data_IF_084121581732
#
_entry.id   IF_084121581732
#
_cell.length_a   1.000
_cell.length_b   1.000
_cell.length_c   1.000
_cell.angle_alpha   90.00
_cell.angle_beta   90.00
_cell.angle_gamma   90.00
#
_symmetry.space_group_name_H-M   'P 1'
#
loop_
_entity.id
_entity.type
_entity.pdbx_description
1 polymer ?
#
# COMPACT_ATOMS: atom_id res chain seq x y z
N UNK A 1 -1.94 18.84 -2.94
CA UNK A 1 -0.53 18.25 -2.62
C UNK A 1 -0.04 17.47 -1.95
N UNK A 2 1.26 16.40 -2.03
CA UNK A 2 1.48 15.54 -1.54
C UNK A 2 1.67 15.20 -0.46
N UNK A 3 0.86 14.25 0.00
CA UNK A 3 0.48 14.00 1.11
C UNK A 3 2.46 13.89 2.01
N UNK A 4 2.62 14.25 3.38
CA UNK A 4 3.78 13.41 3.69
C UNK A 4 3.51 12.09 4.79
N UNK A 5 4.39 11.41 4.32
CA UNK A 5 4.34 9.92 5.82
C UNK A 5 4.57 10.94 7.00
N UNK A 6 3.39 10.60 7.81
CA UNK A 6 3.51 10.33 9.41
C UNK A 6 4.76 9.28 10.25
N UNK A 7 4.94 9.24 11.20
CA UNK A 7 5.03 8.40 12.40
C UNK A 7 4.87 6.94 12.11
N UNK A 8 3.16 6.91 11.90
CA UNK A 8 3.08 5.86 11.95
C UNK A 8 2.67 4.88 10.17
N UNK A 9 3.27 5.71 9.62
CA UNK A 9 3.43 5.26 7.90
C UNK A 9 4.84 4.98 7.85
N UNK A 10 5.65 5.79 8.26
CA UNK A 10 6.90 4.87 8.69
C UNK A 10 7.15 3.87 9.64
N UNK A 11 6.72 3.49 10.35
CA UNK A 11 6.21 2.66 11.91
C UNK A 11 6.24 0.84 10.28
N UNK A 12 5.20 1.24 9.77
CA UNK A 12 4.46 0.27 8.57
C UNK A 12 5.82 -0.22 7.41
N UNK A 13 6.13 0.88 6.97
CA UNK A 13 6.85 0.93 5.56
C UNK A 13 8.65 0.64 6.65
N UNK A 14 8.90 0.63 7.51
CA UNK A 14 10.10 -0.14 8.20
C UNK A 14 9.77 -1.99 8.38
N UNK A 15 8.38 -2.19 8.97
CA UNK A 15 8.18 -3.53 9.19
C UNK A 15 8.08 -4.30 7.51
N UNK A 16 7.82 -3.35 6.18
CA UNK A 16 7.48 -3.94 4.78
C UNK A 16 8.87 -4.29 4.66
N UNK A 17 9.78 -3.01 4.40
CA UNK A 17 11.08 -2.85 3.74
C UNK A 17 12.55 -2.55 5.11
N UNK A 18 12.94 -3.21 6.12
CA UNK A 18 13.58 -3.03 6.87
C UNK A 18 15.14 -2.16 6.28
N UNK A 19 15.25 -2.79 5.58
CA UNK A 19 16.48 -2.63 4.57
C UNK A 19 16.06 -0.83 4.26
N UNK A 20 15.25 -0.62 3.87
CA UNK A 20 14.94 0.80 3.83
C UNK A 20 15.39 1.73 4.96
N UNK A 21 16.81 2.28 4.43
CA UNK A 21 17.02 3.41 5.66
C UNK A 21 16.94 5.06 5.92
N UNK A 22 15.67 5.29 5.16
CA UNK A 22 14.91 6.24 4.87
C UNK A 22 15.47 7.30 3.94
N UNK A 23 16.13 7.00 2.77
CA UNK A 23 16.76 7.83 1.74
C UNK A 23 15.78 7.19 0.79
N UNK A 24 14.90 8.19 0.44
CA UNK A 24 13.69 9.09 -1.10
C UNK A 24 14.73 7.96 -1.89
N UNK A 25 13.58 7.54 -3.01
CA UNK A 25 14.20 6.81 -4.27
C UNK A 25 15.51 7.85 -4.96
N UNK A 26 16.11 7.42 -4.78
CA UNK A 26 17.68 7.96 -5.33
C UNK A 26 17.22 8.42 -6.91
N UNK A 27 16.36 8.04 -7.59
CA UNK A 27 16.05 8.38 -8.87
C UNK A 27 15.50 9.60 -9.06
N UNK A 28 14.81 10.08 -8.29
CA UNK A 28 13.39 11.06 -8.57
C UNK A 28 13.98 12.38 -7.15
N UNK A 29 14.21 12.15 -6.49
CA UNK A 29 14.67 13.21 -5.14
C UNK A 29 12.87 13.73 -4.95
N UNK A 30 11.78 13.18 -5.00
CA UNK A 30 10.63 12.85 -4.50
C UNK A 30 10.39 12.17 -3.65
N UNK A 31 9.65 12.68 -2.40
CA UNK A 31 8.97 12.22 -0.91
C UNK A 31 8.06 11.16 -1.50
N UNK A 32 7.85 10.14 -1.02
CA UNK A 32 6.98 8.82 -1.64
C UNK A 32 5.50 9.38 -0.66
N UNK A 33 4.57 9.60 -1.49
CA UNK A 33 3.47 9.68 -1.25
C UNK A 33 2.25 8.39 -0.83
N UNK A 34 3.08 7.21 -0.80
CA UNK A 34 2.08 6.15 -0.48
C UNK A 34 2.75 5.19 0.11
N UNK A 35 2.20 4.15 0.86
CA UNK A 35 3.31 2.96 0.88
C UNK A 35 3.23 1.85 0.26
N UNK A 36 2.21 1.40 0.14
CA UNK A 36 1.56 0.02 -0.31
C UNK A 36 2.71 0.16 -2.49
N UNK A 37 2.52 1.40 -2.91
CA UNK A 37 3.39 1.12 -3.92
C UNK A 37 4.82 1.44 -4.59
N UNK A 38 5.27 2.21 -3.44
CA UNK A 38 6.77 1.96 -3.52
C UNK A 38 7.44 0.91 -3.23
N UNK A 39 6.52 -0.19 -2.42
CA UNK A 39 7.15 -1.04 -1.70
C UNK A 39 6.74 -2.34 -2.65
N UNK A 40 5.44 -2.60 -3.36
CA UNK A 40 5.35 -3.11 -4.32
C UNK A 40 6.33 -2.84 -5.47
N UNK A 41 6.73 -1.94 -6.55
CA UNK A 41 6.96 -1.47 -7.60
C UNK A 41 8.17 -0.92 -7.44
N UNK A 42 9.07 -0.88 -6.61
CA UNK A 42 10.14 -0.65 -6.59
C UNK A 42 11.55 -0.87 -5.19
N UNK A 43 10.77 -1.79 -4.03
CA UNK A 43 11.32 -2.65 -3.12
C UNK A 43 11.09 -4.33 -3.50
N UNK A 44 10.19 -4.50 -3.69
CA UNK A 44 10.03 -6.15 -3.63
C UNK A 44 10.82 -6.69 -5.50
N UNK A 45 11.09 -7.77 -5.48
CA UNK A 45 11.91 -8.29 -6.10
C UNK A 45 10.98 -8.97 -7.10
N UNK A 46 9.32 -9.67 -6.76
CA UNK A 46 8.13 -9.95 -7.35
C UNK A 46 7.91 -10.16 -6.43
N UNK A 47 6.22 -10.79 -7.57
CA UNK A 47 4.74 -10.54 -6.04
C UNK A 47 4.96 -11.65 -5.06
N UNK A 48 5.88 -12.57 -5.02
CA UNK A 48 6.12 -13.59 -4.10
C UNK A 48 6.58 -12.42 -2.70
N UNK A 49 7.79 -12.17 -3.30
CA UNK A 49 8.40 -10.87 -2.02
C UNK A 49 7.71 -10.20 -1.86
N UNK A 50 6.43 -9.09 -2.38
CA UNK A 50 5.90 -8.41 -2.10
C UNK A 50 4.88 -9.02 -0.66
N UNK A 51 4.06 -10.30 -1.47
CA UNK A 51 3.08 -10.83 -0.58
C UNK A 51 4.00 -11.06 0.74
N UNK A 52 5.40 -11.85 1.12
CA UNK A 52 6.09 -12.21 2.08
C UNK A 52 6.17 -11.07 3.15
N UNK A 53 6.20 -9.58 2.27
CA UNK A 53 6.60 -8.71 2.67
C UNK A 53 5.00 -8.16 4.12
N UNK A 54 4.14 -7.75 2.86
CA UNK A 54 3.36 -7.48 3.55
C UNK A 54 2.02 -8.31 4.78
N UNK A 55 2.85 -9.46 4.46
CA UNK A 55 2.32 -10.72 5.74
C UNK A 55 2.95 -10.21 6.90
N UNK A 56 4.12 -9.13 6.94
CA UNK A 56 4.46 -8.48 8.44
C UNK A 56 3.83 -7.94 9.02
N UNK A 57 2.88 -7.67 8.08
CA UNK A 57 1.87 -6.48 8.82
C UNK A 57 1.09 -6.96 9.91
N UNK A 58 0.09 -6.22 11.19
CA UNK A 58 -0.64 -7.06 12.02
C UNK A 58 -1.91 -6.08 11.42
N UNK A 59 -2.99 -7.15 12.24
CA UNK A 59 -4.37 -6.71 11.82
C UNK A 59 -4.80 -5.12 12.24
N UNK A 60 -3.77 -4.30 13.22
CA UNK A 60 -4.09 -3.29 13.24
C UNK A 60 -3.33 -2.01 12.12
N UNK A 61 -2.32 -2.91 11.23
CA UNK A 61 -1.64 -2.37 10.78
C UNK A 61 -2.44 -2.13 9.16
N UNK A 62 -3.08 -3.09 8.83
CA UNK A 62 -4.31 -3.18 7.74
C UNK A 62 -5.07 -2.46 8.38
N UNK A 63 -6.23 -2.33 9.41
CA UNK A 63 -6.96 -1.66 9.34
C UNK A 63 -6.28 0.15 9.46
N UNK A 64 -5.41 0.51 9.64
CA UNK A 64 -4.58 1.86 9.49
C UNK A 64 -4.55 1.78 8.28
N UNK A 65 -3.72 1.13 7.01
CA UNK A 65 -4.04 1.14 5.78
C UNK A 65 -5.15 1.17 5.05
N UNK A 66 -6.45 0.65 5.36
CA UNK A 66 -7.66 0.86 5.10
C UNK A 66 -8.19 2.29 5.11
N UNK A 67 -7.97 2.75 6.46
CA UNK A 67 -8.32 3.80 6.86
C UNK A 67 -7.27 5.21 5.94
N UNK A 68 -6.42 4.99 5.60
CA UNK A 68 -5.49 5.85 4.40
C UNK A 68 -6.01 5.71 3.10
N UNK A 69 -6.45 4.57 2.47
CA UNK A 69 -6.88 4.57 1.69
C UNK A 69 -8.55 4.58 1.32
N UNK A 70 -9.35 4.60 2.27
CA UNK A 70 -10.96 5.19 2.11
C UNK A 70 -10.71 6.65 2.18
N UNK A 71 -9.61 6.67 2.96
CA UNK A 71 -9.65 8.57 3.05
C UNK A 71 -8.81 9.57 1.53
N UNK A 72 -8.35 8.40 0.86
CA UNK A 72 -7.67 9.02 -0.23
C UNK A 72 -6.06 9.17 0.02
N UNK A 73 -5.51 9.02 1.26
CA UNK A 73 -3.84 9.56 1.57
C UNK A 73 -3.21 8.29 0.97
N UNK A 74 -3.54 6.72 0.79
CA UNK A 74 -3.03 5.69 0.38
C UNK A 74 -3.77 5.31 -1.02
N UNK A 75 -2.94 5.25 -2.01
CA UNK A 75 -3.16 4.54 -3.72
C UNK A 75 -2.34 3.33 -3.83
N UNK A 76 -3.93 2.23 -4.53
CA UNK A 76 -3.58 1.01 -4.99
C UNK A 76 -3.17 1.43 -6.09
N UNK A 77 -2.79 2.77 -6.94
CA UNK A 77 -2.46 2.89 -8.14
C UNK A 77 -1.39 2.72 -8.81
N UNK A 78 -1.55 2.18 -9.65
CA UNK A 78 0.19 1.68 -10.66
C UNK A 78 0.81 0.82 -9.79
N UNK A 79 0.35 -0.06 -8.91
CA UNK A 79 0.43 -1.36 -8.51
C UNK A 79 0.07 -2.49 -9.50
N UNK A 80 1.02 -3.28 -9.35
CA UNK A 80 0.25 -4.36 -10.56
C UNK A 80 -0.80 -4.86 -10.15
N UNK A 81 -2.06 -6.35 -10.67
CA UNK A 81 -3.10 -6.51 -10.69
C UNK A 81 -2.64 -7.79 -9.24
N UNK A 82 -1.88 -8.89 -9.56
CA UNK A 82 -1.30 -9.64 -8.29
C UNK A 82 -1.58 -9.21 -7.42
N UNK A 83 -0.38 -7.75 -6.79
CA UNK A 83 -0.04 -7.36 -5.56
C UNK A 83 -1.66 -6.89 -5.04
N UNK A 84 -2.18 -6.23 -5.75
CA UNK A 84 -3.48 -5.64 -5.51
C UNK A 84 -4.52 -6.53 -5.15
N UNK A 85 -4.59 -7.61 -5.50
CA UNK A 85 -5.15 -9.09 -5.01
C UNK A 85 -4.73 -9.95 -3.78
N UNK A 86 -3.66 -9.59 -3.86
CA UNK A 86 -3.02 -9.72 -2.52
C UNK A 86 -3.19 -8.92 -1.37
N UNK A 87 -3.25 -7.59 -1.58
CA UNK A 87 -3.64 -6.21 -0.90
C UNK A 87 -5.53 -6.88 -0.10
N UNK A 88 -5.62 -7.06 -1.12
CA UNK A 88 -7.35 -7.46 -1.28
C UNK A 88 -7.77 -8.81 -0.03
N UNK A 89 -6.92 -9.21 -0.36
CA UNK A 89 -6.85 -10.96 0.47
C UNK A 89 -6.47 -10.61 1.91
N UNK A 90 -5.69 -9.86 2.13
CA UNK A 90 -5.12 -9.66 3.88
C UNK A 90 -6.17 -8.44 4.24
N UNK A 91 -6.95 -7.47 3.84
CA UNK A 91 -7.89 -6.72 3.89
C UNK A 91 -9.24 -7.70 4.24
N UNK A 92 -9.50 -8.47 3.66
CA UNK A 92 -10.40 -9.54 3.84
C UNK A 92 -10.70 -10.25 5.33
N UNK A 93 -9.23 -10.52 5.93
CA UNK A 93 -9.02 -11.50 6.71
C UNK A 93 -8.54 -11.02 7.59
N UNK A 94 -7.99 -9.31 7.90
CA UNK A 94 -7.45 -8.76 9.15
C UNK A 94 -8.61 -7.65 9.33
N UNK A 95 -9.26 -7.16 8.34
CA UNK A 95 -10.68 -6.70 9.04
C UNK A 95 -11.56 -6.75 8.52
N UNK A 96 -12.31 -7.50 6.97
CA UNK A 96 -13.12 -7.79 6.64
C UNK A 96 -13.54 -7.97 5.35
N UNK A 97 -14.29 -8.64 4.84
CA UNK A 97 -14.28 -8.96 3.35
C UNK A 97 -15.21 -7.55 2.76
N UNK A 98 -16.35 -6.79 3.39
CA UNK A 98 -16.92 -5.98 2.95
C UNK A 98 -16.14 -4.71 2.86
N UNK A 99 -14.70 -4.67 3.56
CA UNK A 99 -13.80 -3.68 3.70
C UNK A 99 -13.15 -3.39 2.31
N UNK A 100 -12.90 -5.30 2.09
CA UNK A 100 -12.12 -5.41 1.12
C UNK A 100 -12.57 -5.04 -0.45
N UNK A 101 -14.10 -5.79 -0.57
CA UNK A 101 -14.92 -4.93 -1.57
C UNK A 101 -15.30 -3.53 -1.78
N UNK A 102 -15.15 -2.41 -0.83
CA UNK A 102 -15.04 -1.21 -0.60
C UNK A 102 -13.82 -1.07 -1.35
N UNK A 103 -12.64 -1.23 -0.83
CA UNK A 103 -11.59 -0.52 -1.28
C UNK A 103 -11.22 -1.36 -2.68
N UNK A 104 -11.59 -2.35 -3.34
CA UNK A 104 -12.04 -3.35 -4.76
C UNK A 104 -12.61 -2.15 -5.87
N UNK A 105 -13.93 -1.76 -4.94
CA UNK A 105 -14.41 -0.23 -6.01
C UNK A 105 -13.95 1.07 -6.05
N UNK A 106 -13.34 1.57 -5.31
CA UNK A 106 -12.28 2.27 -4.86
C UNK A 106 -11.28 2.48 -5.99
N UNK A 107 -10.40 0.96 -6.26
CA UNK A 107 -9.53 1.45 -6.94
C UNK A 107 -10.34 1.34 -8.68
N UNK A 108 -11.54 0.38 -8.71
CA UNK A 108 -11.82 -0.05 -10.50
C UNK A 108 -12.06 1.58 -10.66
N UNK A 109 -12.95 2.16 -9.96
CA UNK A 109 -13.19 3.32 -10.25
C UNK A 109 -12.30 4.20 -10.27
N UNK A 110 -10.61 3.99 -10.15
CA UNK A 110 -9.99 5.31 -10.05
C UNK A 110 -9.25 4.98 -11.32
N UNK A 111 -9.23 3.67 -11.30
CA UNK A 111 -8.49 2.69 -12.53
C UNK A 111 -9.27 3.27 -13.78
N UNK A 112 -10.67 3.67 -13.97
CA UNK A 112 -11.05 3.35 -14.90
C UNK A 112 -11.46 5.25 -15.46
N UNK A 113 -10.89 5.54 -16.52
CA UNK A 113 -11.50 7.38 -16.75
C UNK A 113 -12.19 7.57 -17.00
N UNK A 114 -13.53 7.45 -16.42
CA UNK A 114 -15.03 7.97 -16.55
C UNK A 114 -14.40 9.48 -17.07
N UNK A 115 -14.30 9.74 -18.44
CA UNK A 115 -14.86 11.25 -19.00
C UNK A 115 -14.60 10.72 -20.44
#
# INVERSE_FOLDING_TARGET
MARELDEKDFAILRKLAPEYSGILCPESGHEFHSILPPVSNHISADEEDFAERVARLSDEDWEYLVDQILTGRESLSCMPEEDIDTVLAHISEAVSEETAERVRRLYHLSGCGVL
#
